data_IF_783605311411
#
_entry.id   IF_783605311411
#
_cell.length_a   1.000
_cell.length_b   1.000
_cell.length_c   1.000
_cell.angle_alpha   90.00
_cell.angle_beta   90.00
_cell.angle_gamma   90.00
#
_symmetry.space_group_name_H-M   'P 1'
#
loop_
_entity.id
_entity.type
_entity.pdbx_description
1 polymer ?
#
# COMPACT_ATOMS: atom_id res chain seq x y z
N UNK A 1 5.31 -1.20 -16.51
CA UNK A 1 6.46 -1.69 -17.21
C UNK A 1 7.45 -2.55 -15.72
N UNK A 2 7.62 -1.59 -14.84
CA UNK A 2 8.42 -1.83 -13.41
C UNK A 2 7.67 -2.47 -12.84
N UNK A 3 6.84 -2.47 -12.36
CA UNK A 3 5.67 -3.46 -11.17
C UNK A 3 6.09 -4.88 -12.18
N UNK A 4 5.95 -5.13 -12.72
CA UNK A 4 6.39 -6.94 -13.46
C UNK A 4 8.02 -7.26 -13.05
N UNK A 5 8.58 -6.25 -13.73
CA UNK A 5 10.13 -6.45 -13.23
C UNK A 5 10.51 -6.85 -12.12
N UNK A 6 9.71 -5.82 -11.07
CA UNK A 6 10.23 -5.94 -9.71
C UNK A 6 9.41 -7.13 -9.18
N UNK A 7 8.23 -7.71 -9.76
CA UNK A 7 7.79 -9.07 -9.50
C UNK A 7 8.82 -10.25 -9.94
N UNK A 8 9.40 -10.38 -10.74
CA UNK A 8 9.87 -11.24 -11.22
C UNK A 8 11.55 -11.00 -10.40
N UNK A 9 11.83 -9.81 -10.17
CA UNK A 9 13.16 -10.28 -9.88
C UNK A 9 13.30 -10.92 -8.58
N UNK A 10 11.69 -10.38 -7.39
CA UNK A 10 11.64 -11.05 -6.25
C UNK A 10 11.65 -12.57 -6.28
N UNK A 11 10.94 -12.85 -7.49
CA UNK A 11 10.47 -14.50 -7.30
C UNK A 11 11.69 -14.62 -7.96
N UNK A 12 12.38 -14.48 -8.26
CA UNK A 12 13.79 -15.16 -9.19
C UNK A 12 14.67 -15.34 -7.21
N UNK A 13 14.26 -14.53 -7.01
CA UNK A 13 15.52 -14.66 -5.55
C UNK A 13 14.82 -15.48 -4.39
N UNK A 14 13.37 -15.34 -4.47
CA UNK A 14 13.09 -16.20 -3.33
C UNK A 14 11.71 -17.30 -4.24
N UNK A 15 12.36 -18.10 -4.54
CA UNK A 15 11.39 -19.02 -5.73
C UNK A 15 10.47 -20.25 -4.87
N UNK A 16 10.82 -19.91 -3.80
CA UNK A 16 9.62 -20.69 -2.21
C UNK A 16 8.36 -19.69 -1.99
N UNK A 17 8.34 -18.58 -2.29
CA UNK A 17 7.87 -17.67 -1.67
C UNK A 17 6.82 -17.04 -2.61
N UNK A 18 5.57 -17.29 -2.65
CA UNK A 18 4.70 -16.79 -3.35
C UNK A 18 3.98 -15.20 -2.90
N UNK A 19 4.22 -14.50 -3.89
CA UNK A 19 3.43 -13.29 -3.58
C UNK A 19 2.24 -13.14 -3.53
N UNK A 20 1.60 -12.68 -2.20
CA UNK A 20 0.10 -13.11 -1.68
C UNK A 20 -0.69 -11.88 -2.42
N UNK A 21 0.02 -10.44 -2.01
CA UNK A 21 -0.97 -8.88 -1.78
C UNK A 21 -0.09 -8.10 -2.09
N UNK A 22 -0.16 -6.89 -3.25
CA UNK A 22 0.32 -5.86 -3.46
C UNK A 22 -0.45 -4.58 -2.12
N UNK A 23 0.47 -4.05 -1.83
CA UNK A 23 -0.11 -2.79 -0.87
C UNK A 23 0.10 -1.31 -1.29
N UNK A 24 -0.56 -0.50 -2.12
CA UNK A 24 -0.43 0.40 -2.91
C UNK A 24 -0.48 2.11 -1.75
N UNK A 25 0.22 2.54 -1.73
CA UNK A 25 0.53 3.68 -1.01
C UNK A 25 1.19 4.77 -1.78
N UNK A 26 1.17 6.23 -1.21
CA UNK A 26 1.35 7.12 -2.05
C UNK A 26 0.53 7.49 -3.34
N UNK A 27 0.95 8.79 -3.90
CA UNK A 27 0.28 9.25 -5.59
C UNK A 27 0.03 8.30 -5.96
N UNK A 28 0.28 7.29 -5.94
CA UNK A 28 0.20 5.49 -6.88
C UNK A 28 -0.96 5.10 -6.33
N UNK A 29 -1.46 5.15 -4.91
CA UNK A 29 -3.14 5.13 -4.74
C UNK A 29 -3.60 5.78 -4.89
N UNK A 30 -3.36 7.26 -5.50
CA UNK A 30 -4.59 8.77 -5.29
C UNK A 30 -5.15 8.24 -7.11
N UNK A 31 -4.65 7.74 -8.16
CA UNK A 31 -4.74 7.19 -9.59
C UNK A 31 -6.40 6.55 -9.46
N UNK A 32 -7.04 6.55 -10.08
CA UNK A 32 -8.59 6.22 -10.12
C UNK A 32 -8.15 4.63 -10.91
N UNK A 33 -9.10 3.79 -10.70
CA UNK A 33 -8.56 2.24 -11.45
C UNK A 33 -7.35 1.80 -11.53
N UNK A 34 -6.26 2.36 -11.06
CA UNK A 34 -4.57 1.97 -11.27
C UNK A 34 -4.65 0.24 -9.78
N UNK A 35 -5.21 0.53 -8.74
CA UNK A 35 -5.28 -0.74 -8.08
C UNK A 35 -6.40 -1.93 -8.59
N UNK A 36 -6.70 -1.62 -9.76
CA UNK A 36 -7.55 -2.18 -10.32
C UNK A 36 -7.23 -3.16 -11.64
N UNK A 37 -6.37 -2.53 -12.29
CA UNK A 37 -5.35 -2.38 -13.47
C UNK A 37 -4.55 -3.75 -12.87
N UNK A 38 -4.10 -3.09 -11.69
CA UNK A 38 -2.43 -3.78 -11.12
C UNK A 38 -3.04 -5.32 -10.81
N UNK A 39 -3.92 -5.54 -10.33
CA UNK A 39 -4.94 -6.71 -9.36
C UNK A 39 -5.15 -7.65 -10.75
N UNK A 40 -6.01 -7.11 -11.40
CA UNK A 40 -6.45 -7.83 -12.99
C UNK A 40 -5.03 -8.08 -13.53
N UNK A 41 -3.92 -7.34 -13.80
CA UNK A 41 -3.28 -7.72 -14.50
C UNK A 41 -2.20 -8.84 -13.99
N UNK A 42 -1.94 -8.68 -12.35
CA UNK A 42 -0.85 -9.68 -12.15
C UNK A 42 -1.56 -10.82 -11.39
N UNK A 43 -2.95 -11.05 -10.83
CA UNK A 43 -3.96 -11.76 -10.60
C UNK A 43 -3.57 -11.93 -9.18
N UNK A 44 -3.47 -10.84 -8.39
CA UNK A 44 -2.51 -10.49 -7.05
C UNK A 44 -3.41 -9.59 -6.23
N UNK A 45 -4.14 -9.79 -5.21
CA UNK A 45 -5.27 -8.66 -4.43
C UNK A 45 -4.27 -7.97 -4.22
N UNK A 46 -4.65 -6.70 -4.53
CA UNK A 46 -4.22 -4.78 -4.45
C UNK A 46 -5.08 -4.25 -3.40
N UNK A 47 -4.22 -3.53 -2.51
CA UNK A 47 -5.08 -2.69 -1.24
C UNK A 47 -4.18 -1.24 -1.37
N UNK A 48 -5.63 -0.59 -0.89
CA UNK A 48 -4.90 0.82 -0.85
C UNK A 48 -4.45 0.69 1.03
N UNK A 49 -3.48 1.25 1.15
CA UNK A 49 -2.73 1.00 2.98
C UNK A 49 -3.48 2.10 3.24
N UNK A 50 -3.56 1.73 4.97
CA UNK A 50 -3.98 3.10 5.63
C UNK A 50 -3.02 3.37 6.91
N UNK A 51 -2.43 4.69 6.62
CA UNK A 51 -1.20 5.09 6.90
C UNK A 51 -1.73 5.15 8.72
N UNK A 52 -2.96 5.64 8.80
CA UNK A 52 -3.52 5.26 10.33
C UNK A 52 -4.00 3.69 10.95
N UNK A 53 -3.88 2.74 10.71
CA UNK A 53 -4.27 1.54 10.45
C UNK A 53 -3.70 0.73 11.67
N UNK A 54 -2.14 1.58 12.38
CA UNK A 54 -1.92 1.02 13.84
C UNK A 54 -1.84 3.01 15.08
N UNK A 55 -2.65 3.71 14.14
CA UNK A 55 -2.95 5.16 15.00
C UNK A 55 -3.75 5.10 15.88
N UNK A 56 -4.05 5.25 17.23
CA UNK A 56 -5.19 5.27 18.12
C UNK A 56 -5.99 6.99 17.63
N UNK A 57 -7.20 7.94 17.34
CA UNK A 57 -7.50 8.71 16.84
C UNK A 57 -9.29 9.12 16.91
N UNK A 58 -9.48 10.23 17.39
CA UNK A 58 -11.12 10.59 17.52
C UNK A 58 -11.43 9.98 16.43
N UNK A 59 -13.11 9.26 16.80
CA UNK A 59 -13.58 8.82 15.47
C UNK A 59 -14.35 9.84 14.40
N UNK A 60 -14.66 11.26 15.32
CA UNK A 60 -14.86 12.36 14.13
C UNK A 60 -14.06 12.90 13.77
N UNK A 61 -12.70 12.59 13.74
CA UNK A 61 -11.89 12.84 12.64
C UNK A 61 -11.38 11.89 11.53
N UNK A 62 -12.21 10.47 11.50
CA UNK A 62 -11.44 9.73 10.60
C UNK A 62 -11.82 10.02 9.02
N UNK A 63 -12.90 10.33 8.84
CA UNK A 63 -13.13 11.02 7.47
C UNK A 63 -12.02 11.64 6.96
N UNK A 64 -11.84 13.08 7.84
CA UNK A 64 -10.90 13.87 7.60
C UNK A 64 -9.18 12.58 7.06
N UNK A 65 -9.04 12.57 7.98
CA UNK A 65 -7.68 11.88 8.42
C UNK A 65 -7.53 10.47 6.79
N UNK A 66 -8.74 9.90 7.02
CA UNK A 66 -8.71 9.10 6.08
C UNK A 66 -8.57 9.27 4.39
N UNK A 67 -8.69 10.56 4.38
CA UNK A 67 -8.69 11.39 2.84
C UNK A 67 -7.51 11.82 2.77
N UNK A 68 -6.14 12.14 3.85
CA UNK A 68 -5.00 12.50 3.93
C UNK A 68 -3.86 10.85 3.88
N UNK A 69 -4.41 10.18 4.34
CA UNK A 69 -3.84 8.38 4.90
C UNK A 69 -2.94 8.63 3.77
N UNK A 70 -2.90 8.37 2.26
CA UNK A 70 -1.94 7.99 1.40
C UNK A 70 -0.57 8.99 1.25
N UNK A 71 -0.51 10.36 1.83
CA UNK A 71 0.18 10.99 2.50
C UNK A 71 1.47 10.93 3.25
N UNK A 72 1.12 10.70 4.61
CA UNK A 72 1.52 9.92 5.71
C UNK A 72 2.06 9.00 5.81
N UNK A 73 1.97 8.00 5.48
CA UNK A 73 2.18 6.86 5.76
C UNK A 73 3.81 6.43 5.85
N UNK A 74 4.99 7.44 5.27
CA UNK A 74 6.14 7.43 6.03
C UNK A 74 6.38 8.04 6.90
N UNK A 75 5.65 9.53 7.07
CA UNK A 75 5.57 9.82 8.67
C UNK A 75 5.31 9.40 10.04
N UNK A 76 3.92 8.24 9.47
CA UNK A 76 3.45 7.44 10.54
C UNK A 76 4.18 6.59 10.75
N UNK A 77 5.22 5.96 9.67
CA UNK A 77 6.06 4.63 9.89
C UNK A 77 7.49 5.27 10.80
N UNK A 78 7.84 6.53 10.68
CA UNK A 78 8.84 7.54 11.39
C UNK A 78 8.53 7.67 12.50
N UNK A 79 7.11 8.04 13.20
CA UNK A 79 6.48 7.72 14.18
C UNK A 79 6.56 6.99 15.15
N UNK A 80 5.75 5.71 14.86
CA UNK A 80 6.17 4.59 14.73
C UNK A 80 7.60 4.14 15.70
N UNK A 81 8.45 4.35 14.86
CA UNK A 81 9.92 3.71 15.20
C UNK A 81 10.17 4.40 16.79
N UNK A 82 9.37 5.84 17.34
CA UNK A 82 10.07 5.85 18.47
C UNK A 82 8.94 5.97 19.86
N UNK A 83 7.76 5.48 19.28
CA UNK A 83 6.39 5.03 20.36
C UNK A 83 6.69 3.70 20.91
#
# INVERSE_FOLDING_TARGET
REIEKSIKFFQGRYPNLKLDRIIVTGGASTLPEFPLYVANKFSVNVEIGNAWRNVSFPASRQNELMSISNHFSVACGLAERKA
#
